data_IF_414365481464
#
_entry.id   IF_414365481464
#
_cell.length_a   1.000
_cell.length_b   1.000
_cell.length_c   1.000
_cell.angle_alpha   90.00
_cell.angle_beta   90.00
_cell.angle_gamma   90.00
#
_symmetry.space_group_name_H-M   'P 1'
#
loop_
_entity.id
_entity.type
_entity.pdbx_description
1 polymer ?
#
# COMPACT_ATOMS: atom_id res chain seq x y z
N UNK A 1 -3.78 -31.52 3.85
CA UNK A 1 -4.80 -30.57 3.69
C UNK A 1 -3.50 -29.65 3.43
N UNK A 2 -4.32 -28.85 2.07
CA UNK A 2 -3.46 -27.75 1.08
C UNK A 2 -3.99 -26.53 1.58
N UNK A 3 -3.43 -25.39 2.00
CA UNK A 3 -3.95 -23.98 2.02
C UNK A 3 -2.90 -23.19 1.52
N UNK A 4 -3.89 -22.63 -0.48
CA UNK A 4 -2.72 -22.20 -1.13
C UNK A 4 -3.40 -20.81 -0.89
N UNK A 5 -2.03 -19.71 -1.31
CA UNK A 5 -2.03 -18.39 -1.23
C UNK A 5 -1.95 -18.04 -2.87
N UNK A 6 -2.86 -17.63 -3.46
CA UNK A 6 -2.49 -16.83 -4.67
C UNK A 6 -1.81 -15.56 -4.75
N UNK A 7 -0.30 -15.26 -5.17
CA UNK A 7 0.19 -13.89 -4.71
C UNK A 7 1.05 -13.22 -3.45
N UNK A 8 1.97 -13.24 -3.90
CA UNK A 8 2.91 -12.95 -2.49
C UNK A 8 2.72 -10.92 -2.27
N UNK A 9 1.54 -9.82 -2.39
CA UNK A 9 1.56 -8.66 -2.53
C UNK A 9 1.21 -8.72 -0.95
N UNK A 10 0.71 -7.41 -0.70
CA UNK A 10 0.36 -7.10 1.03
C UNK A 10 -0.90 -8.00 1.55
N UNK A 11 -1.92 -8.46 0.80
CA UNK A 11 -2.37 -9.60 1.10
C UNK A 11 -1.95 -10.87 1.39
N UNK A 12 -1.40 -11.57 0.43
CA UNK A 12 -0.57 -12.71 0.04
C UNK A 12 0.11 -12.91 1.49
N UNK A 13 1.26 -12.29 1.15
CA UNK A 13 2.27 -12.07 2.26
C UNK A 13 1.45 -12.17 4.08
N UNK A 14 0.66 -11.38 3.88
CA UNK A 14 -0.05 -11.28 5.60
C UNK A 14 -0.79 -12.41 5.49
N UNK A 15 -1.55 -13.03 4.96
CA UNK A 15 -1.99 -14.10 4.66
C UNK A 15 -1.12 -15.39 5.43
N UNK A 16 -0.07 -15.60 4.07
CA UNK A 16 0.96 -16.41 4.34
C UNK A 16 1.73 -17.04 5.79
N UNK A 17 2.07 -15.33 6.05
CA UNK A 17 2.79 -15.45 7.21
C UNK A 17 2.00 -15.52 8.57
N UNK A 18 0.75 -15.06 8.69
CA UNK A 18 -0.31 -15.46 9.91
C UNK A 18 -0.84 -17.51 9.75
N UNK A 19 -1.23 -17.77 8.82
CA UNK A 19 -1.45 -19.07 8.50
C UNK A 19 0.05 -19.80 8.88
N UNK A 20 1.12 -19.44 8.26
CA UNK A 20 2.73 -20.36 9.05
C UNK A 20 2.51 -20.11 10.54
N UNK A 21 1.78 -19.83 11.16
CA UNK A 21 2.26 -19.32 12.60
C UNK A 21 0.80 -19.97 13.54
N UNK A 22 -0.12 -19.86 12.84
CA UNK A 22 -1.44 -20.29 13.30
C UNK A 22 -1.98 -22.05 12.99
N UNK A 23 -1.69 -22.34 11.86
CA UNK A 23 -2.18 -23.46 11.33
C UNK A 23 -0.79 -24.87 12.00
N UNK A 24 -1.49 -25.48 12.47
CA UNK A 24 -0.47 -27.43 12.46
C UNK A 24 0.15 -27.45 11.74
N UNK A 25 1.69 -27.96 11.90
CA UNK A 25 2.43 -28.50 10.64
C UNK A 25 1.87 -29.54 9.57
N UNK A 26 1.04 -30.30 9.83
CA UNK A 26 0.07 -31.22 9.08
C UNK A 26 -0.47 -30.43 8.24
N UNK A 27 -0.76 -29.39 7.91
CA UNK A 27 -1.22 -28.57 6.58
C UNK A 27 -0.44 -28.21 6.06
N UNK A 28 -0.26 -28.39 4.79
CA UNK A 28 0.86 -27.72 3.63
C UNK A 28 0.18 -26.17 3.17
N UNK A 29 1.43 -24.73 3.45
CA UNK A 29 0.89 -23.60 2.70
C UNK A 29 2.19 -23.48 1.50
N UNK A 30 1.03 -23.95 0.72
CA UNK A 30 1.87 -23.29 -0.71
C UNK A 30 1.41 -21.72 -0.84
N UNK A 31 2.63 -20.59 -1.59
CA UNK A 31 1.93 -19.16 -1.97
C UNK A 31 2.53 -19.69 -3.90
N UNK A 32 1.70 -19.11 -4.32
CA UNK A 32 2.15 -19.00 -5.65
C UNK A 32 1.73 -17.53 -5.82
N UNK A 33 3.34 -17.40 -6.51
CA UNK A 33 3.41 -15.70 -6.95
C UNK A 33 4.34 -15.91 -8.85
N UNK A 34 4.13 -15.00 -9.49
CA UNK A 34 5.12 -15.00 -10.42
C UNK A 34 6.33 -14.24 -10.36
N UNK A 35 6.89 -13.60 -9.13
CA UNK A 35 8.14 -13.85 -8.35
C UNK A 35 8.26 -13.86 -7.14
N UNK A 36 9.91 -14.02 -6.97
CA UNK A 36 9.98 -15.00 -5.92
C UNK A 36 10.25 -13.79 -4.57
N UNK A 37 10.21 -12.63 -4.91
CA UNK A 37 9.89 -11.26 -4.63
C UNK A 37 8.56 -10.76 -3.62
N UNK A 38 8.33 -9.67 -2.85
CA UNK A 38 7.80 -9.45 -2.36
C UNK A 38 7.90 -7.59 -2.63
N UNK A 39 7.10 -7.10 -3.34
CA UNK A 39 7.18 -5.70 -4.06
C UNK A 39 6.72 -4.68 -2.74
N UNK A 40 7.07 -3.81 -2.32
CA UNK A 40 6.76 -2.67 -1.72
C UNK A 40 6.45 -2.10 -2.54
N UNK A 41 5.38 -1.90 -3.14
CA UNK A 41 4.32 -1.37 -4.28
C UNK A 41 3.79 0.02 -3.74
N UNK A 42 3.44 0.72 -2.71
CA UNK A 42 2.86 1.98 -2.08
C UNK A 42 4.33 3.19 -2.16
N UNK A 43 6.07 2.19 -2.40
CA UNK A 43 6.94 3.33 -2.57
C UNK A 43 7.60 3.07 -4.39
N UNK A 44 6.48 2.50 -5.27
CA UNK A 44 7.24 2.19 -6.17
C UNK A 44 7.67 3.50 -7.26
N UNK A 45 6.58 4.28 -6.96
CA UNK A 45 6.93 5.82 -7.93
C UNK A 45 7.87 6.50 -7.50
N UNK A 46 8.76 6.20 -6.12
CA UNK A 46 10.01 6.97 -6.22
C UNK A 46 11.65 6.18 -7.14
N UNK A 47 11.04 4.66 -7.85
CA UNK A 47 11.93 4.58 -8.80
C UNK A 47 11.90 5.21 -9.70
N UNK A 48 10.96 5.85 -9.93
CA UNK A 48 11.12 6.71 -10.77
C UNK A 48 12.31 7.97 -11.02
N UNK A 49 12.48 8.20 -9.94
CA UNK A 49 13.15 9.45 -9.73
C UNK A 49 14.95 8.38 -9.07
N UNK A 50 14.87 7.67 -8.16
CA UNK A 50 16.07 6.91 -7.26
C UNK A 50 15.22 5.28 -8.02
N UNK A 51 16.24 4.20 -9.40
CA UNK A 51 16.47 3.22 -9.45
C UNK A 51 17.11 2.74 -8.84
N UNK A 52 17.76 3.13 -7.82
CA UNK A 52 18.81 2.33 -6.82
C UNK A 52 18.20 1.51 -6.02
N UNK A 53 16.25 2.10 -4.97
CA UNK A 53 15.90 1.98 -4.25
C UNK A 53 14.65 0.42 -4.61
N UNK A 54 14.90 -0.41 -6.24
CA UNK A 54 14.99 -1.09 -6.49
C UNK A 54 15.32 -2.29 -5.27
N UNK A 55 16.08 -2.26 -5.06
CA UNK A 55 16.89 -3.24 -3.91
C UNK A 55 15.91 -3.10 -2.86
N UNK A 56 15.60 -1.93 -2.25
CA UNK A 56 14.97 -1.91 -0.78
C UNK A 56 14.02 -2.06 -1.28
N UNK A 57 13.21 -2.00 -1.92
CA UNK A 57 11.34 -2.02 -2.48
C UNK A 57 11.58 -3.53 -2.96
N UNK A 58 12.50 -4.64 -3.02
CA UNK A 58 12.19 -5.89 -3.03
C UNK A 58 12.97 -6.98 -1.89
N UNK A 59 11.72 -7.77 -1.46
CA UNK A 59 11.69 -8.43 -0.61
C UNK A 59 11.76 -9.78 -0.80
N UNK A 60 13.07 -11.10 -0.90
CA UNK A 60 13.04 -12.11 -1.11
C UNK A 60 12.40 -13.05 -0.27
N UNK A 61 11.12 -13.50 -0.65
CA UNK A 61 9.60 -14.22 -0.09
C UNK A 61 10.55 -15.58 1.38
N UNK A 62 11.54 -16.04 0.52
CA UNK A 62 12.45 -16.77 1.51
C UNK A 62 13.01 -16.17 3.03
N UNK A 63 13.11 -14.80 3.14
CA UNK A 63 13.50 -14.10 4.38
C UNK A 63 12.48 -13.82 4.89
N UNK A 64 11.11 -14.09 4.01
CA UNK A 64 10.30 -13.90 5.35
C UNK A 64 9.03 -14.93 5.46
N UNK A 65 9.38 -16.12 4.69
CA UNK A 65 8.14 -17.11 4.78
C UNK A 65 9.52 -17.67 5.25
N UNK A 66 9.01 -18.58 6.18
CA UNK A 66 9.87 -19.94 7.42
C UNK A 66 9.32 -21.39 7.20
N UNK A 67 7.76 -21.19 6.83
CA UNK A 67 7.32 -23.00 6.19
C UNK A 67 6.50 -23.00 4.89
N UNK A 68 6.17 -21.83 4.39
CA UNK A 68 5.33 -22.09 3.04
C UNK A 68 5.88 -21.96 2.30
N UNK A 69 5.47 -23.02 1.35
CA UNK A 69 6.45 -23.50 0.21
C UNK A 69 6.30 -22.16 -0.92
N UNK A 70 7.14 -21.79 -1.32
CA UNK A 70 7.30 -20.69 -2.98
C UNK A 70 7.08 -21.50 -3.99
N UNK A 71 6.42 -21.03 -4.81
CA UNK A 71 6.15 -21.81 -5.94
C UNK A 71 6.38 -20.96 -6.70
N UNK A 72 7.04 -20.49 -8.06
CA UNK A 72 7.27 -19.16 -9.02
C UNK A 72 6.48 -19.69 -10.17
N UNK A 73 5.57 -19.33 -10.23
CA UNK A 73 4.75 -19.46 -11.05
C UNK A 73 3.02 -17.93 -11.39
N UNK A 74 2.80 -17.98 -12.66
CA UNK A 74 1.26 -17.26 -12.51
C UNK A 74 0.44 -17.69 -12.38
N UNK A 75 -0.74 -17.24 -11.71
CA UNK A 75 -2.23 -17.93 -11.42
C UNK A 75 -3.20 -17.63 -12.86
N UNK A 76 -3.38 -18.37 -13.63
CA UNK A 76 -4.17 -18.47 -15.13
C UNK A 76 -5.51 -18.00 -14.72
N UNK A 77 -5.99 -19.25 -14.06
CA UNK A 77 -7.25 -19.28 -13.60
C UNK A 77 -7.34 -19.73 -12.07
N UNK A 78 -8.46 -19.64 -11.65
CA UNK A 78 -9.06 -20.18 -10.33
C UNK A 78 -10.72 -20.44 -10.22
N UNK A 79 -10.75 -21.55 -10.17
CA UNK A 79 -11.97 -22.32 -10.04
C UNK A 79 -12.50 -22.48 -8.25
N UNK A 80 -13.04 -21.53 -7.78
CA UNK A 80 -13.76 -22.19 -6.47
C UNK A 80 -14.54 -23.23 -6.52
N UNK A 81 -15.57 -23.71 -7.38
CA UNK A 81 -16.47 -24.52 -7.08
C UNK A 81 -15.71 -25.83 -6.96
N UNK A 82 -14.38 -26.04 -7.84
CA UNK A 82 -13.95 -27.45 -8.04
C UNK A 82 -12.30 -27.19 -6.69
N UNK A 83 -12.26 -26.69 -6.40
CA UNK A 83 -10.91 -26.38 -5.66
C UNK A 83 -9.60 -26.19 -6.41
N UNK A 84 -9.68 -25.71 -7.27
CA UNK A 84 -8.47 -25.96 -8.51
C UNK A 84 -7.91 -24.50 -8.95
N UNK A 85 -6.85 -24.15 -8.72
CA UNK A 85 -5.87 -23.62 -9.77
C UNK A 85 -5.39 -24.04 -11.21
N UNK A 86 -5.15 -22.87 -12.07
CA UNK A 86 -4.08 -23.80 -13.21
C UNK A 86 -3.38 -22.13 -13.16
N UNK A 87 -1.95 -22.92 -13.71
CA UNK A 87 -0.95 -22.43 -13.43
C UNK A 87 0.26 -22.07 -14.69
N UNK A 88 0.23 -21.18 -14.90
CA UNK A 88 2.04 -20.96 -16.24
C UNK A 88 3.04 -21.17 -15.62
N UNK A 89 3.72 -22.08 -15.58
CA UNK A 89 4.67 -22.37 -15.51
C UNK A 89 5.87 -22.38 -16.45
N UNK A 90 6.49 -21.30 -16.97
CA UNK A 90 7.68 -21.25 -17.68
C UNK A 90 6.81 -21.71 -19.39
N UNK A 91 5.64 -21.64 -19.27
CA UNK A 91 5.02 -21.71 -20.68
C UNK A 91 4.16 -22.62 -20.42
N UNK A 92 4.07 -23.88 -19.30
CA UNK A 92 3.48 -25.01 -19.33
C UNK A 92 2.08 -24.89 -18.39
N UNK A 93 1.41 -25.58 -18.44
CA UNK A 93 -0.08 -25.18 -18.29
C UNK A 93 0.07 -26.84 -16.92
N UNK A 94 -0.06 -26.27 -15.62
CA UNK A 94 -0.23 -27.26 -14.38
C UNK A 94 -1.40 -26.87 -13.56
N UNK A 95 -1.55 -27.78 -12.89
CA UNK A 95 -3.24 -27.55 -11.90
C UNK A 95 -2.55 -27.90 -10.40
N UNK A 96 -3.44 -26.77 -9.58
CA UNK A 96 -2.86 -27.04 -7.96
C UNK A 96 -4.50 -27.16 -7.65
N UNK A 97 -4.29 -28.46 -6.87
CA UNK A 97 -5.67 -28.57 -6.00
C UNK A 97 -5.20 -27.96 -4.67
N UNK A 98 -6.31 -28.09 -4.20
CA UNK A 98 -6.47 -26.91 -2.28
C UNK A 98 -7.40 -27.30 -2.10
N UNK A 99 -7.70 -27.08 -0.66
CA UNK A 99 -8.70 -27.72 0.34
C UNK A 99 -9.01 -26.47 0.61
N UNK A 100 -8.16 -25.29 0.77
CA UNK A 100 -8.97 -23.57 0.92
C UNK A 100 -7.61 -22.64 0.06
N UNK A 101 -8.45 -21.69 0.02
CA UNK A 101 -7.50 -20.53 -0.77
C UNK A 101 -7.41 -19.48 -0.39
N UNK A 102 -6.35 -18.79 -0.53
CA UNK A 102 -6.81 -17.03 -0.56
C UNK A 102 -5.82 -16.29 -1.78
N UNK A 103 -6.98 -15.77 -2.79
CA UNK A 103 -6.81 -14.90 -3.78
C UNK A 103 -6.20 -14.02 -3.49
N UNK A 104 -5.33 -13.63 -3.37
CA UNK A 104 -4.64 -12.18 -2.85
C UNK A 104 -3.67 -11.74 -4.68
N UNK A 105 -4.09 -11.59 -5.57
CA UNK A 105 -3.63 -11.52 -7.02
C UNK A 105 -3.39 -10.26 -7.38
N UNK A 106 -4.03 -9.23 -6.63
CA UNK A 106 -3.90 -8.07 -6.51
C UNK A 106 -4.77 -6.97 -7.92
N UNK A 107 -4.81 -6.33 -8.53
CA UNK A 107 -5.28 -5.72 -9.74
C UNK A 107 -4.51 -5.11 -10.88
N UNK A 108 -4.98 -5.32 -12.03
CA UNK A 108 -4.13 -5.13 -12.79
C UNK A 108 -4.77 -3.01 -13.53
N UNK A 109 -4.05 -2.51 -13.92
CA UNK A 109 -4.64 -1.70 -15.31
C UNK A 109 -5.24 -1.52 -15.93
N UNK A 110 -6.64 -0.43 -15.59
CA UNK A 110 -7.74 -0.66 -16.56
C UNK A 110 -7.40 0.45 -18.18
N UNK A 111 -7.33 0.02 -18.89
CA UNK A 111 -7.11 1.26 -19.81
C UNK A 111 -8.08 1.04 -20.59
N UNK A 112 -9.79 0.66 -20.51
CA UNK A 112 -10.82 0.74 -20.64
C UNK A 112 -11.36 1.14 -22.31
N UNK A 113 -10.74 -0.14 -23.01
CA UNK A 113 -10.48 -0.32 -24.34
C UNK A 113 -10.19 1.48 -25.14
N UNK A 114 -9.81 2.20 -24.46
CA UNK A 114 -9.30 3.34 -24.97
C UNK A 114 -8.59 3.01 -25.99
N UNK A 115 -8.19 3.64 -27.24
CA UNK A 115 -7.49 3.73 -28.77
C UNK A 115 -6.51 3.98 -28.13
N UNK A 116 -5.08 3.19 -28.71
CA UNK A 116 -4.15 3.76 -28.50
C UNK A 116 -3.04 3.71 -26.86
N UNK A 117 -3.95 3.89 -25.88
CA UNK A 117 -3.30 3.71 -25.04
C UNK A 117 -3.11 3.14 -24.06
N UNK A 118 -3.32 1.74 -24.39
CA UNK A 118 -2.33 0.78 -23.76
C UNK A 118 -1.55 0.23 -24.40
N UNK A 119 -1.45 0.61 -25.90
CA UNK A 119 -0.48 0.48 -26.88
C UNK A 119 1.03 1.44 -26.70
N UNK A 120 0.65 2.96 -26.02
CA UNK A 120 1.34 3.87 -25.73
C UNK A 120 1.95 4.39 -24.40
N UNK A 121 0.99 4.01 -23.40
CA UNK A 121 1.38 4.70 -22.15
C UNK A 121 2.05 3.14 -21.23
N UNK A 122 2.61 3.78 -20.60
CA UNK A 122 3.29 2.81 -19.48
C UNK A 122 2.63 2.66 -18.21
N UNK A 123 1.93 1.54 -17.97
CA UNK A 123 1.24 2.02 -16.05
C UNK A 123 2.07 1.88 -15.11
N UNK A 124 1.90 1.88 -13.86
CA UNK A 124 2.78 1.92 -13.13
C UNK A 124 2.38 1.00 -11.44
N UNK A 125 2.79 -0.36 -11.97
CA UNK A 125 2.29 -1.73 -11.28
C UNK A 125 3.45 -2.90 -10.29
N UNK A 126 4.40 -2.36 -11.54
CA UNK A 126 5.63 -3.44 -11.48
C UNK A 126 7.29 -2.64 -11.76
N UNK A 127 8.62 -3.17 -11.31
CA UNK A 127 9.57 -2.72 -11.30
C UNK A 127 10.00 -1.81 -12.75
N UNK A 128 9.48 -2.73 -13.60
CA UNK A 128 9.57 -2.62 -14.91
C UNK A 128 9.46 -1.29 -15.27
N UNK A 129 8.30 -0.78 -15.10
CA UNK A 129 7.63 -0.26 -15.84
C UNK A 129 7.95 1.39 -14.93
N UNK A 130 8.27 1.30 -13.87
CA UNK A 130 8.82 2.55 -13.24
C UNK A 130 10.38 2.84 -13.79
N UNK A 131 10.86 1.83 -14.20
CA UNK A 131 12.17 1.83 -15.11
C UNK A 131 12.07 2.72 -16.08
N UNK A 132 11.30 1.96 -16.74
CA UNK A 132 10.34 2.57 -17.99
C UNK A 132 10.46 4.06 -17.99
N UNK A 133 9.88 4.03 -17.15
CA UNK A 133 8.95 6.14 -16.88
C UNK A 133 10.15 6.45 -16.82
N UNK A 134 11.60 6.03 -15.92
CA UNK A 134 12.42 6.80 -15.70
C UNK A 134 13.41 7.26 -16.91
N UNK A 135 13.64 6.23 -17.93
CA UNK A 135 14.61 6.16 -18.72
C UNK A 135 13.52 7.01 -20.17
N UNK A 136 12.69 7.07 -20.11
CA UNK A 136 11.21 7.75 -21.62
C UNK A 136 11.71 9.24 -20.74
N UNK A 137 11.54 9.85 -19.47
CA UNK A 137 11.90 10.72 -18.79
C UNK A 137 12.95 11.28 -19.22
N UNK A 138 13.75 10.79 -19.13
CA UNK A 138 15.49 11.11 -19.14
C UNK A 138 15.53 11.50 -20.93
N UNK A 139 14.96 10.45 -21.54
CA UNK A 139 14.95 10.87 -23.26
C UNK A 139 14.15 11.62 -24.00
N UNK A 140 13.25 12.16 -22.93
CA UNK A 140 11.90 13.26 -23.33
C UNK A 140 12.56 14.59 -22.63
N UNK A 141 13.75 14.80 -22.17
CA UNK A 141 14.54 16.15 -21.99
C UNK A 141 13.59 17.40 -23.17
N UNK A 142 13.37 18.22 -22.61
CA UNK A 142 12.48 19.40 -23.05
C UNK A 142 11.15 19.05 -24.01
N UNK A 143 11.28 18.38 -23.76
CA UNK A 143 9.57 17.58 -23.97
C UNK A 143 8.16 17.59 -22.83
N UNK A 144 7.27 16.80 -23.24
CA UNK A 144 5.93 16.24 -22.54
C UNK A 144 5.56 15.13 -21.98
N UNK A 145 5.42 15.08 -20.46
CA UNK A 145 5.10 14.21 -19.77
C UNK A 145 3.57 14.38 -19.74
N UNK A 146 2.78 13.03 -19.71
CA UNK A 146 1.10 12.98 -19.32
C UNK A 146 1.00 12.12 -18.60
N UNK A 147 0.34 12.29 -17.34
CA UNK A 147 0.01 11.37 -16.08
C UNK A 147 -1.70 11.32 -16.52
N UNK A 148 -2.21 10.17 -16.77
CA UNK A 148 -3.60 9.92 -17.09
C UNK A 148 -4.39 9.37 -15.64
N UNK A 149 -5.06 10.12 -14.86
CA UNK A 149 -5.81 9.92 -13.82
C UNK A 149 -4.92 10.49 -12.76
N UNK A 150 -5.45 11.22 -11.86
CA UNK A 150 -5.04 12.32 -10.76
C UNK A 150 -5.54 11.41 -9.42
N UNK A 151 -6.02 9.99 -9.64
CA UNK A 151 -5.71 9.34 -7.85
C UNK A 151 -4.13 9.75 -7.59
N UNK A 152 -4.11 8.90 -5.71
CA UNK A 152 -2.99 8.83 -5.44
C UNK A 152 -1.52 8.30 -6.41
N UNK A 153 -1.99 7.31 -6.82
CA UNK A 153 -0.43 6.81 -7.51
C UNK A 153 -0.40 8.02 -9.01
N UNK A 154 -1.69 8.64 -9.54
CA UNK A 154 -0.73 9.62 -10.62
C UNK A 154 -0.21 11.32 -10.09
N UNK A 155 -1.02 11.18 -9.00
CA UNK A 155 -0.52 12.24 -8.51
C UNK A 155 1.20 12.05 -7.95
N UNK A 156 1.39 11.07 -7.08
CA UNK A 156 3.08 10.21 -6.69
C UNK A 156 3.81 10.44 -8.37
N UNK A 157 3.57 10.03 -9.54
CA UNK A 157 3.75 9.77 -10.33
C UNK A 157 3.98 11.41 -10.85
N UNK A 158 3.22 12.06 -11.09
CA UNK A 158 3.50 13.51 -11.30
C UNK A 158 4.74 14.31 -10.70
N UNK A 159 4.68 14.05 -9.56
CA UNK A 159 5.47 14.31 -8.44
C UNK A 159 7.00 14.31 -8.14
N UNK A 160 7.31 13.02 -8.75
CA UNK A 160 8.54 12.36 -9.19
C UNK A 160 8.67 12.40 -10.34
N UNK A 161 8.32 12.58 -11.68
CA UNK A 161 8.60 13.46 -13.09
C UNK A 161 9.04 14.50 -12.26
N UNK A 162 8.47 15.59 -12.27
CA UNK A 162 8.69 17.04 -12.19
C UNK A 162 10.01 17.21 -11.42
N UNK A 163 9.72 16.25 -10.03
CA UNK A 163 11.36 16.44 -9.18
C UNK A 163 12.41 15.27 -10.29
N UNK A 164 12.63 14.66 -10.98
CA UNK A 164 13.73 14.25 -11.68
C UNK A 164 13.90 14.80 -12.81
N UNK A 165 13.21 15.92 -13.11
CA UNK A 165 13.13 16.87 -14.22
C UNK A 165 14.06 17.97 -13.82
N UNK A 166 13.58 18.57 -12.31
CA UNK A 166 14.62 19.81 -11.54
C UNK A 166 15.68 18.99 -11.22
N UNK A 167 15.98 17.76 -10.70
CA UNK A 167 17.28 16.95 -10.38
C UNK A 167 18.17 17.10 -11.23
N UNK A 168 17.50 16.44 -12.51
CA UNK A 168 18.78 15.90 -13.85
C UNK A 168 19.06 17.64 -14.74
N UNK A 169 17.81 18.45 -14.69
CA UNK A 169 17.77 19.50 -15.51
C UNK A 169 17.11 19.20 -16.90
N UNK A 170 16.10 18.29 -17.06
CA UNK A 170 15.53 18.04 -17.82
C UNK A 170 14.83 19.17 -18.79
N UNK A 171 14.25 20.00 -18.26
CA UNK A 171 13.00 21.05 -18.64
C UNK A 171 12.11 19.96 -19.16
N UNK A 172 11.17 19.09 -18.42
CA UNK A 172 10.35 18.38 -18.81
C UNK A 172 9.14 18.81 -18.33
N UNK A 173 7.73 19.46 -19.47
CA UNK A 173 6.68 19.69 -19.11
C UNK A 173 6.01 18.70 -18.19
N UNK A 174 4.81 18.83 -17.22
CA UNK A 174 4.39 17.39 -16.70
C UNK A 174 3.22 17.94 -16.35
N UNK A 175 2.07 17.35 -17.00
CA UNK A 175 0.80 16.95 -16.76
C UNK A 175 0.02 16.56 -16.68
N UNK A 176 -0.93 16.36 -15.57
CA UNK A 176 -1.73 15.32 -15.29
C UNK A 176 -3.63 15.57 -15.71
N UNK A 177 -3.42 14.91 -16.53
CA UNK A 177 -5.18 14.65 -17.03
C UNK A 177 -5.86 13.95 -15.81
N UNK A 178 -7.29 14.51 -15.80
CA UNK A 178 -8.26 14.11 -14.72
C UNK A 178 -9.70 14.29 -15.09
N UNK A 179 -10.56 12.84 -15.26
CA UNK A 179 -12.12 13.09 -15.87
C UNK A 179 -13.23 13.79 -14.67
N UNK A 180 -12.37 13.88 -13.36
CA UNK A 180 -13.48 14.14 -11.82
C UNK A 180 -12.94 16.19 -12.12
N UNK A 181 -13.75 16.68 -11.78
CA UNK A 181 -13.57 18.56 -11.82
C UNK A 181 -12.11 18.73 -10.59
N UNK A 182 -11.92 17.75 -10.01
CA UNK A 182 -10.92 18.09 -9.23
C UNK A 182 -9.94 16.62 -9.38
N UNK A 183 -8.51 17.29 -8.76
CA UNK A 183 -7.34 15.92 -8.43
C UNK A 183 -7.64 15.21 -7.23
N UNK A 184 -7.39 14.02 -6.82
CA UNK A 184 -7.70 13.16 -5.65
C UNK A 184 -9.40 13.22 -5.43
N UNK A 185 -10.30 12.88 -6.50
CA UNK A 185 -11.70 12.85 -6.21
C UNK A 185 -12.02 12.52 -5.53
N UNK A 186 -11.80 10.78 -4.49
CA UNK A 186 -12.07 9.87 -4.01
C UNK A 186 -12.01 10.56 -2.10
N UNK A 187 -11.28 11.51 -2.38
CA UNK A 187 -10.85 12.18 -0.79
C UNK A 187 -11.44 13.28 -0.80
N UNK A 188 -11.48 14.01 0.29
CA UNK A 188 -11.68 15.25 0.68
C UNK A 188 -11.65 16.27 0.39
N UNK A 189 -12.23 17.74 0.09
CA UNK A 189 -12.06 18.70 -0.35
C UNK A 189 -10.81 19.39 -0.04
N UNK A 190 -10.66 19.25 1.36
CA UNK A 190 -9.24 19.51 2.10
C UNK A 190 -8.29 19.27 1.89
N UNK A 191 -8.26 17.66 1.58
CA UNK A 191 -7.12 16.95 1.20
C UNK A 191 -6.95 17.24 -0.45
N UNK A 192 -7.82 17.00 -1.41
CA UNK A 192 -7.84 17.35 -2.74
C UNK A 192 -6.94 18.58 -2.94
N UNK A 193 -7.30 19.80 -2.66
CA UNK A 193 -6.71 21.33 -2.29
C UNK A 193 -5.23 21.46 -1.90
N UNK A 194 -4.90 20.58 -0.94
CA UNK A 194 -3.70 20.36 -0.64
C UNK A 194 -2.47 19.82 -1.68
N UNK A 195 -3.32 18.59 -2.12
CA UNK A 195 -2.42 17.88 -3.46
C UNK A 195 -2.68 19.37 -3.68
N UNK A 196 -3.67 19.55 -4.40
CA UNK A 196 -3.43 20.75 -5.66
C UNK A 196 -2.47 21.54 -5.56
N UNK A 197 -2.12 22.57 -4.70
CA UNK A 197 -1.50 23.17 -4.24
C UNK A 197 0.56 22.89 -4.10
N UNK A 198 0.13 21.24 -3.98
CA UNK A 198 1.48 20.76 -3.89
C UNK A 198 2.14 20.43 -5.22
N UNK A 199 1.33 19.80 -5.84
CA UNK A 199 1.25 19.55 -7.10
C UNK A 199 1.41 21.09 -8.13
N UNK A 200 0.73 22.25 -7.99
CA UNK A 200 1.08 23.58 -8.45
C UNK A 200 2.53 23.64 -8.07
N UNK A 201 2.67 23.62 -6.43
CA UNK A 201 4.05 24.39 -6.92
C UNK A 201 5.55 24.01 -7.42
N UNK A 202 5.18 22.42 -7.83
CA UNK A 202 6.12 22.11 -8.66
C UNK A 202 6.06 22.24 -9.96
N UNK A 203 5.19 22.97 -10.05
CA UNK A 203 5.07 23.33 -12.02
C UNK A 203 4.09 22.10 -12.84
N UNK A 204 3.48 21.58 -12.17
CA UNK A 204 2.93 20.31 -12.75
C UNK A 204 1.59 20.87 -13.21
N UNK A 205 1.13 21.04 -14.44
CA UNK A 205 0.10 21.27 -15.01
C UNK A 205 -1.19 20.28 -14.85
N UNK A 206 -2.15 21.16 -14.10
CA UNK A 206 -3.51 20.04 -13.76
C UNK A 206 -4.74 20.61 -14.96
N UNK A 207 -5.01 19.58 -15.69
CA UNK A 207 -6.53 19.49 -16.47
C UNK A 207 -7.23 18.78 -15.74
N UNK A 208 -8.16 19.04 -15.59
CA UNK A 208 -9.42 18.58 -14.46
C UNK A 208 -10.43 18.77 -15.34
N UNK A 209 -11.84 17.44 -15.39
CA UNK A 209 -12.62 17.41 -15.92
C UNK A 209 -12.51 17.32 -17.70
N UNK A 210 -11.36 16.77 -17.96
CA UNK A 210 -10.79 16.16 -19.14
C UNK A 210 -10.39 14.91 -19.05
N UNK A 211 -11.32 14.53 -20.26
CA UNK A 211 -11.55 12.87 -20.41
C UNK A 211 -10.49 12.79 -21.64
N UNK A 212 -9.60 11.47 -21.26
CA UNK A 212 -9.15 11.11 -22.37
C UNK A 212 -9.99 10.29 -23.31
N UNK A 213 -9.42 10.78 -24.64
CA UNK A 213 -10.24 9.32 -25.51
C UNK A 213 -9.42 8.94 -26.29
N UNK A 214 -8.25 8.88 -26.80
CA UNK A 214 -7.02 8.05 -27.17
C UNK A 214 -5.79 8.52 -27.35
N UNK A 215 -5.12 8.21 -27.52
CA UNK A 215 -3.54 8.21 -27.70
C UNK A 215 -2.48 7.38 -28.51
N UNK A 216 -2.24 8.55 -29.60
CA UNK A 216 -1.61 8.34 -31.05
C UNK A 216 -1.03 9.53 -31.18
N UNK A 217 0.25 9.40 -31.55
CA UNK A 217 1.59 10.74 -31.34
C UNK A 217 0.80 11.91 -30.30
N UNK A 218 0.08 11.82 -29.09
CA UNK A 218 -0.21 12.85 -28.30
C UNK A 218 -1.54 12.04 -27.61
N UNK A 219 -1.92 12.39 -27.02
CA UNK A 219 -3.48 12.63 -25.59
C UNK A 219 -4.50 13.48 -26.46
N UNK A 220 -5.50 13.03 -26.79
CA UNK A 220 -6.57 13.68 -27.29
C UNK A 220 -7.33 13.49 -26.15
N UNK A 221 -8.23 14.61 -25.98
CA UNK A 221 -9.69 15.05 -25.17
C UNK A 221 -10.81 14.96 -25.53
N UNK A 222 -11.48 14.46 -24.92
CA UNK A 222 -13.03 14.64 -25.03
C UNK A 222 -13.97 16.03 -26.02
N UNK A 223 -13.12 16.82 -25.66
CA UNK A 223 -13.08 18.64 -26.07
C UNK A 223 -12.79 18.75 -27.67
N UNK A 224 -11.70 17.50 -27.80
CA UNK A 224 -10.79 18.11 -28.87
C UNK A 224 -9.77 18.62 -28.95
N UNK A 225 -9.31 19.28 -27.90
CA UNK A 225 -8.01 19.33 -27.40
C UNK A 225 -6.84 18.22 -27.38
N UNK A 226 -5.51 18.58 -28.06
CA UNK A 226 -4.16 17.56 -27.95
C UNK A 226 -3.53 18.22 -27.17
N UNK A 227 -2.85 17.17 -26.35
CA UNK A 227 -1.80 17.30 -25.69
C UNK A 227 -0.59 16.53 -25.89
N UNK A 228 0.64 17.37 -26.19
CA UNK A 228 1.73 16.74 -26.56
C UNK A 228 2.04 15.60 -25.99
N UNK A 229 2.56 14.32 -25.86
CA UNK A 229 2.77 13.16 -25.23
C UNK A 229 4.24 12.71 -25.37
N UNK A 230 5.51 12.56 -24.99
CA UNK A 230 6.70 12.25 -25.15
C UNK A 230 6.80 10.96 -24.46
N UNK A 231 5.84 11.55 -22.98
CA UNK A 231 5.97 9.83 -22.26
C UNK A 231 4.64 10.50 -21.68
N UNK A 232 3.87 9.02 -21.48
CA UNK A 232 2.18 8.93 -20.97
C UNK A 232 2.47 7.68 -20.13
N UNK A 233 1.98 7.99 -19.10
CA UNK A 233 2.04 7.18 -17.75
C UNK A 233 0.49 7.24 -17.63
N UNK A 234 -0.40 5.80 -17.58
CA UNK A 234 -1.51 5.78 -17.28
C UNK A 234 -1.95 5.05 -15.62
N UNK A 235 -2.83 5.94 -15.16
CA UNK A 235 -3.27 5.26 -14.16
C UNK A 235 -4.87 5.62 -12.93
N UNK A 236 -5.09 5.72 -14.38
CA UNK A 236 -6.76 6.14 -14.55
C UNK A 236 -7.83 5.02 -14.20
N UNK A 237 -7.00 3.82 -13.28
CA UNK A 237 -8.03 3.03 -13.12
C UNK A 237 -7.54 1.42 -12.94
N UNK A 238 -8.35 0.31 -12.09
CA UNK A 238 -7.92 -0.94 -11.98
C UNK A 238 -8.82 -1.57 -12.67
N UNK A 239 -8.73 -2.88 -12.90
CA UNK A 239 -9.26 -4.04 -13.59
C UNK A 239 -8.65 -5.30 -12.21
N UNK A 240 -9.81 -6.18 -12.24
CA UNK A 240 -9.75 -7.55 -11.63
C UNK A 240 -8.31 -8.18 -12.22
N UNK A 241 -7.84 -9.24 -12.20
CA UNK A 241 -7.17 -9.80 -12.60
C UNK A 241 -7.30 -11.06 -13.66
N UNK A 242 -6.71 -11.26 -14.31
CA UNK A 242 -7.52 -12.39 -15.38
C UNK A 242 -7.66 -13.64 -15.18
N UNK A 243 -7.04 -14.24 -14.26
CA UNK A 243 -7.16 -15.31 -13.42
C UNK A 243 -8.80 -15.37 -12.67
N UNK A 244 -9.53 -14.26 -12.58
CA UNK A 244 -11.22 -14.29 -12.09
C UNK A 244 -11.52 -13.39 -13.21
N UNK A 245 -11.20 -13.47 -14.38
CA UNK A 245 -12.16 -12.90 -15.53
C UNK A 245 -11.75 -11.45 -16.17
N UNK A 246 -10.63 -10.98 -15.35
CA UNK A 246 -10.71 -9.43 -15.54
C UNK A 246 -11.55 -8.77 -14.39
N UNK A 247 -12.29 -9.24 -14.25
CA UNK A 247 -13.32 -8.28 -13.31
C UNK A 247 -13.01 -8.50 -11.68
N UNK A 248 -12.57 -7.44 -10.75
CA UNK A 248 -12.94 -7.31 -9.67
C UNK A 248 -13.95 -7.88 -9.28
N UNK A 249 -13.42 -9.38 -8.09
CA UNK A 249 -14.65 -10.21 -7.51
C UNK A 249 -15.48 -9.54 -6.81
N UNK A 250 -16.49 -9.48 -6.69
CA UNK A 250 -17.94 -8.89 -5.63
C UNK A 250 -17.69 -9.73 -4.27
N UNK A 251 -17.05 -8.98 -3.35
CA UNK A 251 -17.01 -10.13 -2.12
C UNK A 251 -17.77 -9.61 -1.00
N UNK A 252 -18.29 -9.84 -0.08
CA UNK A 252 -18.92 -9.49 1.00
C UNK A 252 -17.59 -9.60 2.43
N UNK A 253 -18.00 -8.83 3.70
CA UNK A 253 -17.43 -8.55 4.93
C UNK A 253 -16.48 -10.07 4.93
N UNK A 254 -17.01 -10.79 4.81
CA UNK A 254 -16.58 -12.44 5.09
C UNK A 254 -15.03 -12.58 4.43
N UNK A 255 -15.11 -11.91 3.28
CA UNK A 255 -14.30 -12.43 2.00
C UNK A 255 -14.38 -13.34 1.30
N UNK A 256 -15.39 -14.39 1.69
CA UNK A 256 -15.32 -15.53 1.16
C UNK A 256 -16.31 -15.62 -0.24
N UNK A 257 -15.73 -16.41 -1.23
CA UNK A 257 -16.54 -16.96 -2.83
C UNK A 257 -16.38 -18.46 -2.59
N UNK A 258 -17.45 -18.70 -2.93
CA UNK A 258 -17.56 -20.24 -2.90
C UNK A 258 -17.35 -20.67 -1.55
N UNK A 259 -17.08 -21.88 -0.65
CA UNK A 259 -17.16 -22.39 0.42
C UNK A 259 -15.66 -22.42 1.29
N UNK A 260 -14.60 -22.62 0.20
CA UNK A 260 -13.30 -22.86 0.86
C UNK A 260 -12.74 -21.55 -0.02
N UNK A 261 -12.60 -20.83 -0.76
CA UNK A 261 -12.07 -19.84 -1.01
C UNK A 261 -12.56 -18.50 -0.90
N UNK A 262 -11.12 -17.40 -0.36
CA UNK A 262 -11.36 -16.78 0.03
C UNK A 262 -10.29 -15.74 -1.27
N UNK A 263 -11.37 -13.88 -1.57
CA UNK A 263 -10.55 -13.02 -2.54
C UNK A 263 -9.99 -11.81 -1.73
N UNK A 264 -9.19 -11.10 -1.30
CA UNK A 264 -8.10 -10.57 -0.79
C UNK A 264 -8.05 -9.58 -1.42
N UNK A 265 -7.66 -7.71 -0.72
CA UNK A 265 -7.07 -7.30 -1.52
C UNK A 265 -7.75 -6.50 -2.75
N UNK A 266 -6.69 -6.25 -3.88
CA UNK A 266 -7.33 -5.37 -4.69
C UNK A 266 -8.27 -6.13 -5.66
N UNK A 267 -7.84 -7.45 -6.09
CA UNK A 267 -8.54 -8.80 -6.31
C UNK A 267 -9.70 -8.22 -6.29
N UNK A 268 -10.68 -8.18 -5.34
CA UNK A 268 -11.91 -8.09 -4.89
C UNK A 268 -12.70 -6.78 -4.91
N UNK A 269 -13.64 -6.88 -4.88
CA UNK A 269 -14.94 -5.57 -4.86
C UNK A 269 -15.22 -5.76 -3.73
N UNK A 270 -14.57 -5.52 -2.83
CA UNK A 270 -15.19 -5.54 -1.19
C UNK A 270 -16.37 -4.98 -0.73
N UNK A 271 -17.30 -5.20 0.13
CA UNK A 271 -18.28 -4.51 0.89
C UNK A 271 -17.81 -5.02 2.26
N UNK A 272 -18.05 -4.20 3.11
CA UNK A 272 -18.03 -4.38 4.67
C UNK A 272 -19.00 -4.94 4.92
N UNK A 273 -18.88 -5.00 6.80
CA UNK A 273 -19.96 -5.08 7.31
C UNK A 273 -21.20 -4.35 7.52
N UNK A 274 -21.13 -2.59 7.03
CA UNK A 274 -21.91 -1.76 6.67
C UNK A 274 -22.66 -1.70 5.46
N UNK A 275 -22.38 -2.50 4.57
CA UNK A 275 -22.59 -2.53 3.35
C UNK A 275 -22.02 -1.09 2.14
N UNK A 276 -20.86 -0.70 2.71
CA UNK A 276 -20.25 0.57 1.96
C UNK A 276 -18.92 -0.46 1.33
N UNK A 277 -18.65 0.34 0.12
CA UNK A 277 -17.20 -0.19 -0.52
C UNK A 277 -15.74 -0.14 0.09
N UNK A 278 -15.20 -0.72 0.09
CA UNK A 278 -14.37 -0.70 0.22
C UNK A 278 -12.89 -0.57 -0.71
N UNK A 279 -11.66 0.67 -0.32
CA UNK A 279 -10.98 1.25 -1.11
C UNK A 279 -9.88 0.42 -1.83
N UNK A 280 -9.70 0.34 -2.91
CA UNK A 280 -8.94 -0.49 -2.65
C UNK A 280 -7.50 -0.26 -2.08
N UNK A 281 -6.72 -0.62 -1.65
CA UNK A 281 -4.64 -0.20 -1.22
C UNK A 281 -4.20 -1.26 -0.25
N UNK A 282 -3.01 -0.94 0.07
CA UNK A 282 -1.97 -1.80 0.61
C UNK A 282 -2.45 -1.84 2.30
N UNK A 283 -3.22 -0.97 2.82
CA UNK A 283 -4.01 -0.67 4.00
C UNK A 283 -4.97 -1.30 4.09
N UNK A 284 -5.98 -2.14 3.39
CA UNK A 284 -7.11 -2.38 3.00
C UNK A 284 -6.69 -3.64 3.02
N UNK A 285 -5.46 -4.69 2.05
CA UNK A 285 -5.47 -5.71 1.63
C UNK A 285 -4.51 -6.23 3.08
N UNK A 286 -3.91 -5.70 4.07
CA UNK A 286 -3.27 -6.10 5.00
C UNK A 286 -4.54 -6.34 6.03
N UNK A 287 -5.72 -5.68 6.14
CA UNK A 287 -6.26 -5.63 7.08
C UNK A 287 -7.35 -7.16 6.45
N UNK A 288 -8.03 -6.63 5.55
CA UNK A 288 -8.49 -8.00 5.05
C UNK A 288 -7.92 -9.00 5.32
N UNK A 289 -6.67 -9.27 4.98
CA UNK A 289 -5.48 -10.56 5.02
C UNK A 289 -5.41 -11.09 6.39
N UNK A 290 -5.69 -10.09 7.54
CA UNK A 290 -6.33 -10.80 8.72
C UNK A 290 -7.27 -11.29 8.86
N UNK A 291 -8.30 -10.63 8.24
CA UNK A 291 -9.77 -11.61 8.63
C UNK A 291 -9.73 -13.05 7.86
N UNK A 292 -9.32 -12.93 6.44
CA UNK A 292 -9.46 -14.11 5.73
C UNK A 292 -8.42 -15.15 6.07
N UNK A 293 -7.02 -14.88 6.86
CA UNK A 293 -6.41 -15.77 7.50
C UNK A 293 -7.13 -16.19 8.47
N UNK A 294 -7.73 -15.58 9.46
CA UNK A 294 -8.40 -16.06 10.66
C UNK A 294 -9.43 -16.91 10.57
N UNK A 295 -10.15 -16.69 9.01
CA UNK A 295 -11.53 -17.68 8.65
C UNK A 295 -10.95 -18.73 8.15
N UNK A 296 -9.59 -18.88 7.61
CA UNK A 296 -9.20 -19.83 6.79
C UNK A 296 -8.99 -20.30 8.29
N UNK A 297 -8.07 -20.46 9.26
CA UNK A 297 -7.63 -21.34 10.33
C UNK A 297 -9.04 -21.46 11.27
N UNK A 298 -10.21 -21.04 11.24
CA UNK A 298 -11.18 -21.85 12.16
C UNK A 298 -11.86 -22.86 11.06
N UNK A 299 -11.77 -22.49 9.85
CA UNK A 299 -12.57 -23.62 8.79
C UNK A 299 -11.57 -24.97 8.87
N UNK A 300 -10.49 -24.71 8.60
CA UNK A 300 -9.16 -25.91 8.87
C UNK A 300 -9.11 -26.50 9.98
N UNK A 301 -9.72 -25.66 11.56
CA UNK A 301 -9.98 -26.30 12.69
C UNK A 301 -11.13 -27.39 12.12
N UNK A 302 -12.09 -26.41 12.13
CA UNK A 302 -13.61 -27.34 11.71
C UNK A 302 -13.18 -28.68 11.13
N UNK A 303 -13.04 -28.86 10.28
CA UNK A 303 -12.62 -29.63 9.13
C UNK A 303 -11.41 -31.20 9.61
N UNK A 304 -11.05 -30.33 10.16
CA UNK A 304 -9.90 -31.47 11.32
C UNK A 304 -10.75 -32.06 12.45
N UNK A 305 -11.35 -31.68 13.23
CA UNK A 305 -11.80 -32.05 14.64
C UNK A 305 -13.24 -32.65 14.21
N UNK A 306 -13.60 -32.40 13.03
CA UNK A 306 -15.47 -32.41 12.41
C UNK A 306 -16.43 -32.42 13.16
N UNK A 307 -15.87 -30.88 14.01
CA UNK A 307 -16.81 -29.95 14.72
C UNK A 307 -18.25 -28.99 13.86
N UNK A 308 -18.42 -28.13 14.54
CA UNK A 308 -19.52 -27.59 13.80
C UNK A 308 -19.33 -26.56 13.02
N UNK A 309 -19.86 -26.04 11.69
CA UNK A 309 -19.01 -24.74 11.04
C UNK A 309 -19.11 -23.20 11.80
N UNK A 310 -18.23 -22.49 11.58
CA UNK A 310 -17.52 -21.54 12.85
C UNK A 310 -18.32 -20.39 12.12
N UNK A 311 -18.54 -19.64 12.85
CA UNK A 311 -18.67 -18.25 12.62
C UNK A 311 -17.58 -17.29 12.33
N UNK A 312 -17.91 -17.03 10.63
CA UNK A 312 -16.82 -16.22 9.86
C UNK A 312 -16.58 -14.55 11.01
N UNK A 313 -15.32 -13.92 10.81
CA UNK A 313 -14.94 -13.43 11.09
C UNK A 313 -15.72 -12.33 9.47
N UNK A 314 -16.01 -10.89 10.31
CA UNK A 314 -16.07 -9.93 8.95
C UNK A 314 -15.40 -8.57 8.89
N UNK A 315 -15.38 -8.10 7.70
CA UNK A 315 -14.23 -6.83 7.72
C UNK A 315 -15.22 -5.62 8.03
N UNK A 316 -15.02 -4.92 8.88
CA UNK A 316 -14.73 -3.45 8.76
C UNK A 316 -14.19 -2.35 8.03
N UNK A 317 -14.28 -1.48 7.26
CA UNK A 317 -13.57 -0.55 7.06
C UNK A 317 -13.32 0.61 8.09
N UNK A 318 -12.08 1.15 8.70
CA UNK A 318 -12.14 2.49 9.04
C UNK A 318 -10.55 3.08 8.77
N UNK A 319 -10.24 3.91 8.39
CA UNK A 319 -9.12 4.31 7.45
C UNK A 319 -8.85 5.22 8.54
N UNK A 320 -7.15 4.91 9.15
CA UNK A 320 -6.58 5.95 10.24
C UNK A 320 -6.30 7.32 9.93
N UNK A 321 -6.31 7.41 8.06
CA UNK A 321 -5.74 8.50 7.74
C UNK A 321 -5.33 7.88 5.92
N UNK A 322 -4.95 8.60 5.20
CA UNK A 322 -4.26 9.02 3.91
C UNK A 322 -2.98 9.68 4.08
N UNK A 323 -1.82 8.96 3.03
CA UNK A 323 -0.82 9.50 2.86
C UNK A 323 -0.36 9.91 1.59
N UNK A 324 0.06 10.82 0.88
CA UNK A 324 0.40 11.19 -0.79
C UNK A 324 1.70 11.85 -0.63
N UNK A 325 2.79 11.04 -1.50
CA UNK A 325 3.95 11.83 -1.15
C UNK A 325 3.76 12.78 -2.87
N UNK A 326 4.48 13.74 -3.54
CA UNK A 326 4.52 14.89 -4.47
C UNK A 326 6.14 15.37 -4.53
N UNK A 327 6.24 14.34 -5.19
CA UNK A 327 7.88 14.34 -5.57
C UNK A 327 8.39 14.43 -4.05
N UNK A 328 9.47 16.08 -3.59
CA UNK A 328 10.27 16.27 -2.69
C UNK A 328 9.06 16.91 -1.58
N UNK A 329 7.81 16.72 -1.54
CA UNK A 329 6.80 16.87 -0.91
C UNK A 329 5.93 15.89 -0.38
N UNK A 330 4.88 16.14 0.53
CA UNK A 330 3.89 15.14 0.78
C UNK A 330 2.64 15.84 1.44
N UNK A 331 1.30 15.37 1.35
CA UNK A 331 0.27 15.54 2.17
C UNK A 331 -0.22 14.55 2.76
N UNK A 332 -0.49 14.80 4.44
CA UNK A 332 -1.35 13.70 5.05
C UNK A 332 -2.83 14.08 5.25
N UNK A 333 -3.68 13.07 5.47
CA UNK A 333 -5.19 13.37 6.12
C UNK A 333 -5.05 12.22 7.53
N UNK A 334 -5.31 12.67 8.90
CA UNK A 334 -5.14 11.99 9.86
C UNK A 334 -6.43 12.22 10.38
N UNK A 335 -7.66 11.28 10.24
CA UNK A 335 -8.54 12.35 11.07
C UNK A 335 -9.38 13.15 10.59
N UNK A 336 -9.84 14.32 10.77
CA UNK A 336 -9.84 15.50 10.50
C UNK A 336 -9.10 16.26 9.99
N UNK A 337 -7.58 15.76 10.36
CA UNK A 337 -6.76 16.72 10.20
C UNK A 337 -5.76 16.96 8.52
N UNK A 338 -5.90 17.77 7.85
CA UNK A 338 -4.71 17.63 6.38
C UNK A 338 -3.49 18.31 6.84
N UNK A 339 -2.48 17.87 6.67
CA UNK A 339 -1.33 18.61 6.92
C UNK A 339 -0.24 18.19 5.66
N UNK A 340 0.88 19.32 5.39
CA UNK A 340 1.88 19.07 4.74
C UNK A 340 2.85 19.21 4.56
N UNK A 341 4.12 19.22 3.78
CA UNK A 341 5.78 18.94 3.94
C UNK A 341 5.93 18.32 4.93
N UNK A 342 7.27 18.82 5.81
CA UNK A 342 7.88 17.52 6.57
C UNK A 342 7.04 17.11 7.74
N UNK A 343 5.64 17.60 8.44
CA UNK A 343 5.18 16.34 8.91
C UNK A 343 4.49 15.22 8.73
N UNK A 344 3.92 15.36 7.24
CA UNK A 344 3.38 14.50 6.26
C UNK A 344 4.14 13.47 5.35
N UNK A 345 5.88 14.03 5.41
CA UNK A 345 6.64 13.39 5.00
C UNK A 345 6.84 12.51 6.44
N UNK A 346 7.29 12.79 7.36
CA UNK A 346 7.67 12.19 8.79
C UNK A 346 6.43 11.16 8.65
N UNK A 347 4.63 11.58 8.07
CA UNK A 347 3.84 10.48 8.72
C UNK A 347 4.30 9.12 7.54
N UNK A 348 4.71 9.39 6.35
CA UNK A 348 4.74 8.65 5.07
C UNK A 348 6.05 7.97 5.45
N UNK A 349 7.36 8.39 5.77
CA UNK A 349 8.10 7.44 5.92
C UNK A 349 8.16 6.31 7.40
N UNK A 350 7.02 6.67 8.25
CA UNK A 350 6.63 5.80 9.40
C UNK A 350 5.85 4.75 8.37
N UNK A 351 4.63 4.73 7.90
CA UNK A 351 3.97 4.01 7.18
C UNK A 351 5.00 2.76 6.50
N UNK A 352 5.98 3.50 5.37
CA UNK A 352 6.78 2.32 4.73
C UNK A 352 7.85 1.94 5.73
N UNK A 353 8.15 2.52 6.85
CA UNK A 353 9.05 1.77 7.37
C UNK A 353 8.52 0.96 8.37
N UNK A 354 7.15 1.10 8.91
CA UNK A 354 6.03 0.20 9.69
C UNK A 354 5.30 -1.08 9.08
N UNK A 355 5.68 -1.28 7.53
CA UNK A 355 5.17 -2.22 7.01
C UNK A 355 6.67 -3.02 6.96
N UNK A 356 7.72 -2.23 6.28
CA UNK A 356 8.78 -3.11 5.81
C UNK A 356 9.27 -3.75 7.11
N UNK A 357 9.27 -3.62 8.93
CA UNK A 357 9.58 -3.89 10.23
C UNK A 357 8.41 -5.27 10.24
N UNK A 358 7.43 -4.82 9.94
CA UNK A 358 6.03 -6.30 10.06
C UNK A 358 6.01 -7.21 9.56
N UNK A 359 7.55 -7.15 8.12
CA UNK A 359 7.66 -8.16 7.39
C UNK A 359 9.29 -8.67 7.66
N UNK A 360 9.87 -8.06 8.73
CA UNK A 360 10.90 -8.47 9.28
C UNK A 360 11.91 -7.96 8.67
N UNK A 361 11.40 -6.97 7.44
CA UNK A 361 12.86 -5.99 6.68
C UNK A 361 13.53 -5.24 7.55
N UNK A 362 13.59 -4.67 8.47
CA UNK A 362 14.04 -4.04 9.45
C UNK A 362 15.29 -3.36 8.61
N UNK A 363 16.53 -4.05 8.38
CA UNK A 363 17.76 -3.08 7.91
C UNK A 363 17.03 -2.04 6.21
N UNK A 364 16.32 -2.48 5.52
CA UNK A 364 15.42 -2.18 4.56
C UNK A 364 14.30 -1.01 5.00
N UNK A 365 13.90 -1.08 6.45
CA UNK A 365 13.14 -0.20 6.63
C UNK A 365 14.18 1.26 7.05
N UNK A 366 14.91 1.08 7.32
CA UNK A 366 16.22 1.86 8.25
C UNK A 366 16.33 2.64 6.94
N UNK A 367 17.05 2.27 5.77
CA UNK A 367 17.57 2.41 4.36
C UNK A 367 16.40 3.73 4.12
N UNK A 368 15.03 3.16 3.93
CA UNK A 368 14.11 3.52 3.57
C UNK A 368 13.66 5.15 4.01
N UNK A 369 13.97 5.35 5.38
CA UNK A 369 13.36 6.48 6.46
C UNK A 369 14.53 7.11 6.02
N UNK A 370 15.94 6.73 5.63
CA UNK A 370 17.46 7.92 5.30
C UNK A 370 16.99 8.52 4.51
N UNK A 371 16.82 7.65 3.29
CA UNK A 371 16.65 8.22 1.24
C UNK A 371 15.39 9.16 2.33
N UNK A 372 13.97 8.98 2.50
CA UNK A 372 12.81 10.02 2.51
C UNK A 372 13.01 11.40 3.27
N UNK A 373 13.89 11.46 4.48
CA UNK A 373 13.98 12.40 5.22
C UNK A 373 15.05 12.92 4.98
N UNK A 374 16.32 12.59 4.28
CA UNK A 374 17.29 13.41 3.59
C UNK A 374 18.28 13.50 4.45
N UNK A 375 18.72 12.48 5.45
CA UNK A 375 19.03 12.61 6.86
C UNK A 375 20.80 12.32 6.25
N UNK A 376 21.70 13.14 6.89
CA UNK A 376 23.12 13.05 6.63
C UNK A 376 23.75 11.80 6.91
N UNK A 377 24.46 10.91 6.77
CA UNK A 377 25.05 9.79 7.63
C UNK A 377 24.30 8.86 8.75
N UNK A 378 23.71 7.67 8.34
CA UNK A 378 23.10 6.64 9.53
C UNK A 378 24.62 6.16 9.93
N UNK A 379 25.30 6.51 9.93
CA UNK A 379 26.65 6.47 10.87
C UNK A 379 26.44 6.91 12.41
N UNK A 380 26.02 8.11 12.50
CA UNK A 380 25.83 9.04 13.46
C UNK A 380 24.48 7.90 15.03
N UNK A 381 23.66 7.60 13.92
CA UNK A 381 22.66 6.72 14.88
C UNK A 381 21.79 5.55 14.42
N UNK A 382 22.54 4.86 15.09
CA UNK A 382 22.24 3.01 15.11
C UNK A 382 20.41 3.06 14.79
N UNK A 383 19.91 3.16 13.99
CA UNK A 383 18.66 3.27 14.07
C UNK A 383 18.23 1.38 13.81
N UNK A 384 19.09 1.10 13.25
CA UNK A 384 19.08 -0.80 13.34
C UNK A 384 18.65 -1.20 14.71
N UNK A 385 19.95 -0.57 15.32
CA UNK A 385 19.84 -1.55 16.53
C UNK A 385 18.76 -0.62 17.58
N UNK A 386 18.17 0.63 17.54
CA UNK A 386 17.35 0.86 17.89
C UNK A 386 15.96 0.33 17.72
N UNK A 387 15.62 0.08 16.61
CA UNK A 387 14.32 -0.91 16.07
C UNK A 387 14.48 -2.20 16.64
N UNK A 388 15.41 -2.74 16.03
CA UNK A 388 15.39 -4.16 16.82
C UNK A 388 15.11 -4.24 18.05
N UNK A 389 15.71 -3.09 19.28
CA UNK A 389 15.20 -2.77 20.60
C UNK A 389 13.51 -3.17 20.80
N UNK A 390 13.24 -1.95 19.73
CA UNK A 390 11.81 -1.51 20.09
C UNK A 390 11.30 -2.77 19.38
N UNK A 391 11.26 -3.65 18.40
CA UNK A 391 10.72 -5.31 18.05
C UNK A 391 11.01 -6.03 18.97
N UNK A 392 12.22 -6.17 19.57
CA UNK A 392 12.60 -7.01 21.17
C UNK A 392 11.30 -6.64 22.15
N UNK A 393 11.14 -5.08 22.52
CA UNK A 393 10.29 -4.89 23.60
C UNK A 393 9.11 -4.68 23.39
N UNK A 394 8.50 -4.30 22.24
CA UNK A 394 7.04 -4.69 22.00
C UNK A 394 7.21 -6.38 21.33
N UNK A 395 6.94 -6.97 21.86
CA UNK A 395 6.75 -8.75 21.57
C UNK A 395 5.76 -8.76 21.12
N UNK A 396 6.12 -8.56 19.34
CA UNK A 396 4.95 -8.66 18.18
C UNK A 396 4.72 -9.88 17.66
N UNK A 397 5.50 -11.09 18.74
CA UNK A 397 5.21 -12.61 18.39
C UNK A 397 4.64 -13.24 19.12
N UNK A 398 4.61 -12.74 20.60
CA UNK A 398 4.14 -13.24 22.11
C UNK A 398 3.03 -12.91 22.66
N UNK A 399 1.61 -12.58 22.19
CA UNK A 399 0.62 -12.67 22.76
C UNK A 399 -0.69 -12.87 21.63
N UNK A 400 -0.48 -14.05 21.34
CA UNK A 400 -1.98 -14.53 20.68
C UNK A 400 -2.22 -16.02 21.37
N UNK A 401 -2.69 -15.65 22.22
CA UNK A 401 -3.70 -16.55 23.04
C UNK A 401 -5.43 -16.39 22.71
N UNK A 402 -5.37 -17.89 21.45
CA UNK A 402 -6.52 -17.49 20.17
C UNK A 402 -7.82 -17.88 21.24
N UNK A 403 -7.96 -18.19 22.95
CA UNK A 403 -9.19 -18.34 23.48
C UNK A 403 -9.43 -16.96 24.41
N UNK A 404 -8.90 -16.08 23.81
CA UNK A 404 -9.20 -14.12 24.64
C UNK A 404 -9.64 -13.49 23.56
N UNK A 405 -10.79 -12.93 23.47
CA UNK A 405 -10.79 -11.65 22.73
C UNK A 405 -9.99 -10.32 23.28
N UNK A 406 -8.74 -10.50 23.36
CA UNK A 406 -8.11 -9.48 23.31
C UNK A 406 -8.23 -8.51 22.53
N UNK A 407 -8.73 -7.16 23.53
CA UNK A 407 -8.88 -5.78 23.50
C UNK A 407 -7.73 -5.18 22.13
N UNK A 408 -7.70 -4.91 21.47
CA UNK A 408 -6.67 -4.22 20.59
C UNK A 408 -5.15 -4.23 20.93
N UNK A 409 -4.80 -5.33 19.49
CA UNK A 409 -3.57 -5.18 19.09
C UNK A 409 -3.84 -3.76 18.08
N UNK A 410 -3.16 -3.01 18.00
CA UNK A 410 -2.55 -2.16 16.93
C UNK A 410 -1.46 -1.97 16.78
N UNK A 411 -0.58 -3.42 16.13
CA UNK A 411 0.92 -3.04 16.42
C UNK A 411 1.59 -1.85 15.30
N UNK A 412 0.76 -1.69 14.70
CA UNK A 412 0.72 -0.75 13.99
C UNK A 412 1.24 0.96 14.27
N UNK A 413 0.54 0.83 15.11
CA UNK A 413 -0.03 2.30 16.09
C UNK A 413 1.31 2.48 16.93
N UNK A 414 1.85 1.63 17.43
CA UNK A 414 2.57 1.45 18.74
C UNK A 414 4.29 1.19 17.88
N UNK A 415 4.61 0.73 17.10
CA UNK A 415 5.45 0.76 16.24
C UNK A 415 5.57 2.43 15.43
N UNK A 416 4.60 2.92 15.17
CA UNK A 416 4.73 4.44 14.50
C UNK A 416 4.35 5.63 15.64
N UNK A 417 3.99 5.29 16.73
CA UNK A 417 4.28 6.29 18.00
C UNK A 417 5.94 6.11 18.38
N UNK A 418 6.35 4.89 18.64
CA UNK A 418 7.58 4.73 18.57
C UNK A 418 8.78 4.97 18.03
N UNK A 419 8.46 4.84 16.59
CA UNK A 419 9.10 5.41 15.52
C UNK A 419 9.56 6.82 15.81
N UNK A 420 7.82 7.29 15.80
CA UNK A 420 8.04 9.18 16.39
C UNK A 420 9.13 9.76 16.75
N UNK A 421 8.58 8.58 18.48
CA UNK A 421 9.73 9.01 19.27
C UNK A 421 11.02 9.10 19.27
N UNK A 422 11.39 8.24 18.66
CA UNK A 422 13.04 7.79 17.93
C UNK A 422 13.81 9.25 17.27
N UNK A 423 12.65 9.95 16.67
CA UNK A 423 12.67 10.29 14.91
C UNK A 423 13.11 11.98 15.69
N UNK A 424 12.44 12.22 16.74
CA UNK A 424 12.31 13.49 17.42
C UNK A 424 13.66 14.07 18.15
N UNK A 425 14.83 14.45 18.07
CA UNK A 425 15.94 14.59 18.71
C UNK A 425 15.97 15.68 19.85
N UNK A 426 15.82 14.90 21.21
CA UNK A 426 15.72 15.43 22.69
C UNK A 426 14.09 15.81 22.87
N UNK A 427 12.52 15.50 21.84
CA UNK A 427 11.77 15.33 22.55
C UNK A 427 11.30 14.04 22.73
N UNK A 428 10.55 14.04 24.30
CA UNK A 428 10.14 12.62 24.92
C UNK A 428 8.58 12.97 24.87
N UNK A 429 7.93 12.27 23.85
CA UNK A 429 6.83 11.95 23.54
C UNK A 429 5.87 11.53 24.70
N UNK A 430 5.09 11.84 25.56
CA UNK A 430 4.49 11.33 26.92
C UNK A 430 3.29 10.78 26.32
N UNK A 431 3.65 9.40 25.84
CA UNK A 431 2.83 7.90 25.52
C UNK A 431 2.33 7.59 26.57
N UNK A 432 2.51 7.82 28.18
CA UNK A 432 1.41 8.11 29.55
C UNK A 432 0.37 9.37 29.52
N UNK A 433 0.29 10.41 29.01
CA UNK A 433 -0.59 11.63 28.57
C UNK A 433 -1.18 11.34 26.98
N UNK A 434 -0.99 10.83 26.31
CA UNK A 434 -1.58 10.35 24.71
C UNK A 434 -2.68 9.52 25.21
N UNK A 435 -1.87 8.24 25.56
CA UNK A 435 -3.07 7.15 26.45
C UNK A 435 -4.39 7.48 27.60
N UNK A 436 -4.04 8.88 28.48
CA UNK A 436 -4.60 9.16 29.46
C UNK A 436 -5.61 10.46 28.81
N UNK A 437 -4.92 10.83 28.00
CA UNK A 437 -6.07 11.72 26.59
C UNK A 437 -7.31 10.84 26.25
N UNK A 438 -6.73 9.67 25.54
CA UNK A 438 -8.09 8.65 24.95
C UNK A 438 -8.30 8.24 25.66
N UNK A 439 -8.35 7.89 27.36
CA UNK A 439 -9.23 7.67 27.69
C UNK A 439 -10.25 8.39 28.23
N UNK A 440 -10.25 9.69 28.22
CA UNK A 440 -11.15 10.92 28.35
C UNK A 440 -12.30 10.75 27.12
N UNK A 441 -11.89 10.20 26.45
CA UNK A 441 -12.76 10.89 25.54
C UNK A 441 -13.89 9.91 24.36
N UNK A 442 -14.24 8.77 25.22
CA UNK A 442 -14.98 7.50 25.11
C UNK A 442 -14.36 6.00 24.35
N UNK A 443 -14.45 5.26 25.53
CA UNK A 443 -13.97 4.23 25.34
C UNK A 443 -14.52 3.34 24.29
N UNK A 444 -13.38 3.21 23.37
CA UNK A 444 -14.17 2.36 21.44
C UNK A 444 -13.63 2.75 20.75
N UNK A 445 -12.84 3.83 20.38
CA UNK A 445 -12.79 3.92 19.16
C UNK A 445 -11.33 4.52 18.81
N UNK A 446 -10.65 3.15 17.94
CA UNK A 446 -9.68 3.09 18.02
C UNK A 446 -8.71 4.55 16.58
N UNK A 447 -9.84 5.24 16.12
CA UNK A 447 -9.24 6.28 15.26
C UNK A 447 -8.78 7.14 16.77
N UNK A 448 -10.01 7.87 17.74
CA UNK A 448 -9.39 8.78 18.42
C UNK A 448 -8.25 8.60 19.51
N UNK A 449 -7.84 7.42 19.43
CA UNK A 449 -6.78 6.70 20.02
C UNK A 449 -5.14 7.58 19.32
N UNK A 450 -5.32 6.95 17.91
CA UNK A 450 -4.27 7.56 17.02
C UNK A 450 -4.17 9.16 16.74
N UNK A 451 -5.58 9.55 16.79
CA UNK A 451 -5.89 10.83 16.22
C UNK A 451 -5.38 11.72 17.69
N UNK A 452 -5.26 11.04 18.87
CA UNK A 452 -4.53 11.58 19.83
C UNK A 452 -3.33 11.81 20.40
N UNK A 453 -2.62 10.43 19.33
CA UNK A 453 -1.30 10.15 19.50
C UNK A 453 -0.29 11.01 18.78
N UNK A 454 -0.90 11.17 16.83
CA UNK A 454 -0.40 11.62 16.69
C UNK A 454 -0.11 13.29 16.18
N UNK A 455 -1.55 14.00 16.93
CA UNK A 455 -1.83 15.02 17.45
C UNK A 455 -0.72 15.24 18.51
N UNK A 456 -0.68 14.65 19.69
CA UNK A 456 0.41 14.53 20.74
C UNK A 456 1.88 14.73 19.98
N UNK A 457 2.51 13.88 18.88
CA UNK A 457 3.84 13.57 18.26
C UNK A 457 3.83 15.67 17.72
N UNK A 458 2.85 15.52 16.52
CA UNK A 458 2.95 16.91 16.04
C UNK A 458 3.14 18.26 17.41
N UNK A 459 2.16 18.09 18.41
CA UNK A 459 2.48 19.19 19.32
C UNK A 459 3.56 19.18 19.92
N UNK A 460 4.18 18.30 20.23
CA UNK A 460 5.33 18.58 20.39
C UNK A 460 6.99 18.54 19.85
N UNK A 461 6.52 18.65 18.37
CA UNK A 461 7.42 18.95 17.16
C UNK A 461 7.10 20.68 17.39
N UNK A 462 5.88 21.29 17.44
CA UNK A 462 5.50 22.94 17.08
C UNK A 462 5.85 23.49 18.50
N UNK A 463 5.92 22.81 19.80
CA UNK A 463 6.15 23.42 20.98
C UNK A 463 7.30 23.94 21.26
N UNK A 464 8.52 23.77 20.64
CA UNK A 464 9.58 23.88 21.30
C UNK A 464 10.21 25.50 20.47
N UNK A 465 9.40 26.58 20.27
CA UNK A 465 9.60 27.39 19.00
C UNK A 465 9.39 28.66 20.48
N UNK A 466 9.23 28.94 21.56
CA UNK A 466 9.13 29.85 22.35
C UNK A 466 10.29 30.50 22.65
N UNK A 467 10.88 31.10 22.69
CA UNK A 467 12.06 31.61 22.87
C UNK A 467 12.19 32.23 24.53
N UNK A 468 12.88 31.78 25.24
CA UNK A 468 12.98 32.64 26.62
C UNK A 468 14.07 34.05 26.48
N UNK A 469 13.28 35.34 25.94
CA UNK A 469 14.06 35.96 26.36
C UNK A 469 12.80 37.01 26.49
N UNK A 470 12.41 37.53 27.36
CA UNK A 470 11.50 39.03 28.07
C UNK A 470 11.52 38.36 29.39
N UNK A 471 12.40 38.96 30.03
CA UNK A 471 12.61 39.60 31.59
C UNK A 471 14.11 40.13 31.92
#
# INVERSE_FOLDING_TARGET
MRVAVFGAGYAGLTVARRLERWLPEAVDIVVVDESTTHLVQHELHRVIRYPNLRETLTIPLEDVLTRATVRQARVTAVDPEEGVATLDVDGETESLEYDFAAVCLGAETAFYDLPGVEEHATPLKRLEHAEIIHSDALDAAGGHAVVGGAGLSGIQVAGELAALSDAEGLDLDVTVVEMADRVAPSFDETFARAVRRELDARGVAIETGATVERADGGVELADGRTLPADVLVWTGGIRGPDALGGERRPVKADLVVGDDTFVVGDAGAVTDEWGEAVPASAQTAVREARIAAKNIDRLVRERRDDGEPPRLATYSFDSPGWVVSVGDGAVAQIGPVVCSGDPAKAAKAAIGAGHLSSVGAIERASKLVHEELGWPDASAFDFSSELARLVERYDFTANTDPATPSEFEVPFLDTTLAFAETMVPGGTVDVTRATRLADRSHPGSPANAFENAVLGALGGMFGSGRSKDDE
#
